data_IF_907561040399
#
_entry.id   IF_907561040399
#
_cell.length_a   1.000
_cell.length_b   1.000
_cell.length_c   1.000
_cell.angle_alpha   90.00
_cell.angle_beta   90.00
_cell.angle_gamma   90.00
#
_symmetry.space_group_name_H-M   'P 1'
#
loop_
_entity.id
_entity.type
_entity.pdbx_description
1 polymer ?
#
# COMPACT_ATOMS: atom_id res chain seq x y z
N UNK A 1 28.73 -21.43 -30.27
CA UNK A 1 28.66 -21.51 -28.41
C UNK A 1 29.45 -20.32 -27.71
N UNK A 2 29.57 -18.91 -28.62
CA UNK A 2 30.62 -18.02 -27.92
C UNK A 2 29.22 -17.04 -27.42
N UNK A 3 28.06 -16.70 -27.78
CA UNK A 3 26.69 -15.79 -26.90
C UNK A 3 26.73 -16.18 -25.85
N UNK A 4 27.03 -17.44 -25.10
CA UNK A 4 26.75 -18.24 -23.62
C UNK A 4 26.54 -16.74 -22.91
N UNK A 5 28.15 -16.09 -22.92
CA UNK A 5 28.39 -15.19 -22.07
C UNK A 5 27.55 -13.84 -21.91
N UNK A 6 26.97 -13.48 -23.29
CA UNK A 6 26.39 -12.61 -23.59
C UNK A 6 24.69 -12.76 -23.15
N UNK A 7 24.35 -13.72 -23.71
CA UNK A 7 23.31 -14.08 -22.79
C UNK A 7 22.74 -14.54 -21.33
N UNK A 8 23.95 -14.63 -20.42
CA UNK A 8 24.58 -14.42 -19.31
C UNK A 8 24.32 -13.34 -18.87
N UNK A 9 24.93 -12.03 -19.41
CA UNK A 9 24.94 -10.67 -18.73
C UNK A 9 23.61 -10.07 -18.88
N UNK A 10 23.00 -10.30 -20.12
CA UNK A 10 21.64 -9.54 -20.87
C UNK A 10 20.23 -9.82 -19.48
N UNK A 11 20.74 -11.49 -18.93
CA UNK A 11 19.47 -11.99 -18.14
C UNK A 11 19.89 -11.50 -16.61
N UNK A 12 21.03 -11.04 -16.90
CA UNK A 12 21.91 -10.47 -15.69
C UNK A 12 21.35 -9.27 -15.10
N UNK A 13 21.12 -8.51 -15.90
CA UNK A 13 20.68 -6.97 -16.27
C UNK A 13 19.42 -6.81 -15.94
N UNK A 14 18.62 -7.73 -16.94
CA UNK A 14 17.15 -7.82 -17.06
C UNK A 14 16.63 -8.20 -15.63
N UNK A 15 17.69 -9.46 -14.91
CA UNK A 15 16.64 -9.82 -13.60
C UNK A 15 16.64 -8.36 -12.77
N UNK A 16 17.86 -7.53 -12.76
CA UNK A 16 18.28 -6.13 -11.72
C UNK A 16 16.99 -5.32 -12.33
N UNK A 17 16.67 -5.06 -13.79
CA UNK A 17 15.21 -4.34 -13.85
C UNK A 17 14.30 -4.29 -13.66
N UNK A 18 14.26 -5.71 -13.11
CA UNK A 18 12.49 -6.40 -12.70
C UNK A 18 12.65 -6.28 -11.02
N UNK A 19 13.65 -6.58 -10.47
CA UNK A 19 14.36 -6.12 -9.00
C UNK A 19 13.98 -5.09 -8.68
N UNK A 20 14.47 -3.67 -9.58
CA UNK A 20 14.21 -2.49 -9.44
C UNK A 20 12.70 -2.25 -9.29
N UNK A 21 11.74 -2.46 -10.42
CA UNK A 21 10.34 -2.11 -10.73
C UNK A 21 9.45 -3.22 -9.74
N UNK A 22 10.47 -4.06 -8.96
CA UNK A 22 9.08 -5.05 -8.19
C UNK A 22 9.17 -4.39 -6.70
N UNK A 23 10.40 -3.17 -6.63
CA UNK A 23 10.90 -2.66 -5.55
C UNK A 23 9.80 -1.39 -5.13
N UNK A 24 9.54 -0.60 -6.00
CA UNK A 24 8.38 0.19 -5.52
C UNK A 24 6.95 -0.82 -5.36
N UNK A 25 6.78 -1.17 -6.11
CA UNK A 25 5.47 -1.98 -5.47
C UNK A 25 5.59 -2.73 -4.34
N UNK A 26 6.86 -2.86 -3.90
CA UNK A 26 6.52 -3.82 -2.38
C UNK A 26 6.61 -2.61 -1.60
N UNK A 27 7.02 -1.41 -1.62
CA UNK A 27 6.93 0.43 -0.59
C UNK A 27 5.84 0.63 -0.68
N UNK A 28 4.88 0.52 -2.01
CA UNK A 28 3.31 0.59 -1.91
C UNK A 28 2.76 -0.22 -1.35
N UNK A 29 3.04 -1.22 -0.88
CA UNK A 29 2.21 -2.26 -0.43
C UNK A 29 2.45 -2.06 0.98
N UNK A 30 3.78 -2.07 1.30
CA UNK A 30 4.07 -1.71 2.70
C UNK A 30 3.47 -0.44 3.46
N UNK A 31 3.57 0.78 2.64
CA UNK A 31 2.61 1.92 3.40
C UNK A 31 1.10 1.50 2.95
N UNK A 32 0.08 1.05 2.34
CA UNK A 32 -0.39 0.83 2.33
C UNK A 32 -1.18 -0.23 3.50
N UNK A 33 -0.23 -1.32 3.78
CA UNK A 33 -0.67 -2.08 4.89
C UNK A 33 -0.59 -1.22 6.05
N UNK A 34 0.56 -0.23 6.31
CA UNK A 34 0.59 0.68 7.50
C UNK A 34 -0.49 1.59 7.96
N UNK A 35 -1.48 1.90 6.29
CA UNK A 35 -2.45 3.03 6.59
C UNK A 35 -4.06 1.48 6.65
N UNK A 36 -3.72 0.44 6.03
CA UNK A 36 -4.71 -0.29 6.82
C UNK A 36 -4.59 -0.57 8.31
N UNK A 37 -3.27 -0.71 9.15
CA UNK A 37 -3.38 -0.74 10.62
C UNK A 37 -3.49 0.17 10.93
N UNK A 38 -3.55 1.56 10.54
CA UNK A 38 -3.93 2.92 11.69
C UNK A 38 -5.73 2.82 11.19
N UNK A 39 -5.74 2.74 9.77
CA UNK A 39 -7.93 2.42 9.72
C UNK A 39 -8.39 1.15 11.03
N UNK A 40 -7.67 -0.01 11.01
CA UNK A 40 -8.20 -0.92 12.25
C UNK A 40 -7.70 -0.82 13.30
N UNK A 41 -7.06 0.22 13.77
CA UNK A 41 -6.92 0.74 15.62
C UNK A 41 -7.92 1.80 15.45
N UNK A 42 -7.92 3.00 14.78
CA UNK A 42 -9.48 4.15 14.85
C UNK A 42 -10.43 3.02 14.92
N UNK A 43 -10.76 2.21 13.59
CA UNK A 43 -12.52 1.32 13.61
C UNK A 43 -12.13 -0.05 15.07
N UNK A 44 -11.69 -0.26 15.68
CA UNK A 44 -11.21 -0.85 16.87
C UNK A 44 -11.36 0.06 18.69
N UNK A 45 -10.98 1.37 18.00
CA UNK A 45 -11.61 2.26 19.08
C UNK A 45 -12.91 2.77 19.13
N UNK A 46 -13.20 2.88 17.39
CA UNK A 46 -15.34 3.14 18.11
C UNK A 46 -15.62 1.58 18.03
N UNK A 47 -15.47 0.90 17.66
CA UNK A 47 -16.24 -0.32 18.22
C UNK A 47 -16.39 -0.88 19.46
N UNK A 48 -15.08 -0.24 20.78
CA UNK A 48 -15.07 0.23 21.83
C UNK A 48 -16.22 1.06 22.33
N UNK A 49 -16.68 2.37 21.81
CA UNK A 49 -17.64 3.18 21.93
C UNK A 49 -19.10 2.75 22.48
N UNK A 50 -19.57 3.62 23.32
CA UNK A 50 -21.46 3.39 23.35
C UNK A 50 -22.01 3.26 22.19
N UNK A 51 -21.48 4.12 21.22
CA UNK A 51 -22.47 4.60 19.99
C UNK A 51 -22.63 3.28 18.97
N UNK A 52 -21.34 2.39 18.60
CA UNK A 52 -21.68 1.42 18.19
C UNK A 52 -22.44 0.06 18.47
N UNK A 53 -22.81 0.14 20.25
CA UNK A 53 -23.61 -0.82 20.27
C UNK A 53 -24.88 -0.44 20.31
N UNK A 54 -25.43 0.97 20.09
CA UNK A 54 -27.09 0.95 19.31
C UNK A 54 -27.20 0.92 18.45
N UNK A 55 -26.31 0.75 17.02
CA UNK A 55 -26.52 0.51 15.48
C UNK A 55 -27.20 -0.99 16.00
N UNK A 56 -27.95 -1.21 14.73
CA UNK A 56 -28.57 -2.09 13.81
C UNK A 56 -27.64 -3.46 13.74
N UNK A 57 -27.53 -4.53 13.94
CA UNK A 57 -26.36 -5.36 13.56
C UNK A 57 -26.46 -5.39 12.16
N UNK A 58 -27.37 -5.82 11.28
CA UNK A 58 -27.10 -5.65 9.75
C UNK A 58 -26.18 -4.15 9.04
N UNK A 59 -26.34 -2.94 9.89
CA UNK A 59 -25.80 -1.95 9.54
C UNK A 59 -24.39 -1.52 10.37
N UNK A 60 -23.94 -2.28 11.27
CA UNK A 60 -22.48 -2.27 11.90
C UNK A 60 -21.36 -2.64 10.57
N UNK A 61 -21.48 -3.51 9.83
CA UNK A 61 -20.34 -3.78 9.00
C UNK A 61 -20.18 -2.62 7.95
N UNK A 62 -21.38 -1.96 6.97
CA UNK A 62 -21.25 -1.12 6.64
C UNK A 62 -20.43 0.26 7.12
N UNK A 63 -20.91 -0.03 8.26
CA UNK A 63 -20.67 1.61 9.59
C UNK A 63 -19.15 1.41 9.92
N UNK A 64 -18.52 0.49 9.61
CA UNK A 64 -16.78 0.14 10.49
C UNK A 64 -16.38 0.00 8.66
N UNK A 65 -16.55 -0.47 7.85
CA UNK A 65 -15.94 -0.38 6.18
C UNK A 65 -15.98 1.52 5.90
N UNK A 66 -17.28 2.17 6.12
CA UNK A 66 -17.01 3.13 6.38
C UNK A 66 -15.87 4.04 6.38
N UNK A 67 -15.76 3.58 8.10
CA UNK A 67 -15.06 4.35 8.68
C UNK A 67 -13.03 3.84 8.16
N UNK A 68 -13.22 2.55 8.07
CA UNK A 68 -11.97 1.68 7.64
C UNK A 68 -11.56 2.53 6.19
N UNK A 69 -12.55 2.69 5.11
CA UNK A 69 -12.25 3.53 4.24
C UNK A 69 -11.69 5.45 4.35
N UNK A 70 -12.83 5.65 5.20
CA UNK A 70 -12.06 7.14 5.24
C UNK A 70 -10.66 7.44 6.19
N UNK A 71 -10.60 6.70 7.47
CA UNK A 71 -9.60 6.63 7.85
C UNK A 71 -7.93 6.19 7.31
N UNK A 72 -8.13 5.06 6.03
CA UNK A 72 -7.43 4.57 5.21
C UNK A 72 -6.79 5.74 4.15
N UNK A 73 -8.12 6.44 3.87
CA UNK A 73 -7.47 7.75 2.71
C UNK A 73 -7.23 8.77 3.24
N UNK A 74 -7.81 9.59 4.46
CA UNK A 74 -6.85 10.58 5.48
C UNK A 74 -5.26 10.12 5.74
N UNK A 75 -4.78 8.87 5.83
CA UNK A 75 -3.38 8.50 6.31
C UNK A 75 -2.74 8.51 4.96
N UNK A 76 -3.33 8.31 3.67
CA UNK A 76 -2.75 8.14 2.16
C UNK A 76 -2.40 9.46 1.99
N UNK A 77 -3.46 10.32 2.43
CA UNK A 77 -3.80 11.90 1.99
C UNK A 77 -2.16 12.54 2.59
N UNK A 78 -2.11 12.13 3.99
CA UNK A 78 -1.14 13.07 4.96
C UNK A 78 0.23 12.51 4.60
N UNK A 79 0.59 11.29 3.91
CA UNK A 79 1.65 10.32 3.55
C UNK A 79 2.06 10.63 1.80
N UNK A 80 1.20 10.98 0.99
CA UNK A 80 1.29 11.09 -0.34
C UNK A 80 2.38 11.89 -0.81
N UNK A 81 2.90 13.26 0.28
CA UNK A 81 3.90 14.04 -0.17
C UNK A 81 4.78 14.09 0.65
N UNK A 82 4.73 12.93 1.50
CA UNK A 82 6.20 12.50 2.13
C UNK A 82 7.00 11.25 1.34
N UNK A 83 8.06 11.60 1.34
CA UNK A 83 9.04 10.84 0.79
C UNK A 83 9.73 9.65 1.72
N UNK A 84 9.27 8.07 0.53
CA UNK A 84 9.21 7.01 1.36
C UNK A 84 10.06 6.28 0.81
N UNK A 85 10.80 6.41 -0.36
CA UNK A 85 11.35 5.46 -1.21
C UNK A 85 12.58 6.10 -2.02
N UNK A 86 13.56 6.32 -1.67
CA UNK A 86 14.56 6.72 -2.62
C UNK A 86 14.38 8.04 -3.38
N UNK A 87 13.60 9.04 -1.98
CA UNK A 87 13.60 10.68 -2.62
C UNK A 87 12.69 10.89 -3.19
N UNK A 88 11.60 9.31 -3.85
CA UNK A 88 10.39 9.81 -4.26
C UNK A 88 9.35 9.62 -3.29
N UNK A 89 8.55 10.39 -3.70
CA UNK A 89 7.13 10.65 -2.82
C UNK A 89 6.56 9.56 -3.17
N UNK A 90 5.53 9.48 -2.12
CA UNK A 90 4.67 8.10 -2.10
C UNK A 90 3.65 8.06 -3.10
N UNK A 91 3.57 9.51 -3.58
CA UNK A 91 2.48 9.45 -4.84
C UNK A 91 3.40 9.48 -5.73
N UNK A 92 4.54 9.55 -6.42
CA UNK A 92 5.84 9.27 -7.20
C UNK A 92 6.37 7.79 -7.13
N UNK A 93 6.05 7.35 -6.08
CA UNK A 93 6.16 5.57 -5.80
C UNK A 93 4.69 4.70 -6.19
N UNK A 94 3.88 5.19 -6.03
CA UNK A 94 2.39 4.86 -6.74
C UNK A 94 2.50 4.78 -8.02
N UNK A 95 2.75 6.03 -8.40
CA UNK A 95 2.68 6.29 -10.01
C UNK A 95 3.79 5.30 -10.40
N UNK A 96 4.85 4.62 -9.88
CA UNK A 96 5.44 3.68 -10.57
C UNK A 96 5.89 2.22 -10.29
N UNK A 97 4.67 2.23 -9.43
CA UNK A 97 4.15 0.72 -8.89
C UNK A 97 3.33 -0.18 -10.48
N UNK A 98 4.00 -1.07 -10.52
CA UNK A 98 3.60 -2.23 -11.66
C UNK A 98 2.22 -2.10 -11.47
N UNK A 99 1.27 -2.09 -12.75
CA UNK A 99 -0.20 -2.47 -12.42
C UNK A 99 -0.46 -4.16 -12.46
N UNK A 100 -0.70 -4.65 -11.68
CA UNK A 100 -0.71 -6.20 -11.16
C UNK A 100 -2.36 -6.49 -12.04
N UNK A 101 -2.88 -5.82 -12.16
CA UNK A 101 -4.09 -6.30 -12.38
C UNK A 101 -5.08 -5.71 -11.52
#
# INVERSE_FOLDING_TARGET
>A
MQSKGAIRFVAIVLAIVCLWQLSFTLVTRIQENKAAKYAEKAVAAVQKSAEFSNIPEEDKAFYLDSIRKDQNRRFIDSVSTEKVYLGYTYKDVKEKEINLG
#
